data_IF_510139167936
#
_entry.id   IF_510139167936
#
_cell.length_a   1.000
_cell.length_b   1.000
_cell.length_c   1.000
_cell.angle_alpha   90.00
_cell.angle_beta   90.00
_cell.angle_gamma   90.00
#
_symmetry.space_group_name_H-M   'P 1'
#
loop_
_entity.id
_entity.type
_entity.pdbx_description
1 polymer ?
#
# COMPACT_ATOMS: atom_id res chain seq x y z
N UNK A 1 -8.76 2.97 14.76
CA UNK A 1 -9.36 2.69 13.22
C UNK A 1 -9.09 3.90 12.36
N UNK A 2 -10.19 5.08 12.62
CA UNK A 2 -9.96 6.36 12.20
C UNK A 2 -9.84 7.48 12.94
N UNK A 3 -9.92 8.81 13.22
CA UNK A 3 -9.58 9.27 11.57
C UNK A 3 -8.53 9.02 10.79
N UNK A 4 -8.29 8.89 9.40
CA UNK A 4 -7.34 9.17 8.95
C UNK A 4 -6.03 10.63 8.72
N UNK A 5 -4.76 10.45 8.83
CA UNK A 5 -4.31 11.47 9.11
C UNK A 5 -3.63 11.91 7.70
N UNK A 6 -2.92 13.63 7.85
CA UNK A 6 -2.91 14.21 6.33
C UNK A 6 -1.75 15.05 7.18
N UNK A 7 -0.74 14.60 6.75
CA UNK A 7 0.21 15.85 7.10
C UNK A 7 0.80 16.92 6.17
N UNK A 8 -0.53 18.04 5.79
CA UNK A 8 -0.77 18.74 4.85
C UNK A 8 0.52 19.92 4.66
N UNK A 9 1.01 20.34 5.72
CA UNK A 9 2.48 21.20 5.55
C UNK A 9 3.42 20.25 4.99
N UNK A 10 3.60 19.16 5.35
CA UNK A 10 4.50 18.03 4.14
C UNK A 10 4.41 18.02 2.92
N UNK A 11 2.73 17.40 2.77
CA UNK A 11 2.12 17.48 1.48
C UNK A 11 2.29 18.86 0.28
N UNK A 12 2.36 19.79 0.80
CA UNK A 12 2.07 21.15 -0.22
C UNK A 12 3.20 21.63 -0.27
N UNK A 13 4.57 20.98 1.02
CA UNK A 13 5.80 21.30 0.97
C UNK A 13 6.59 20.36 -0.36
N UNK A 14 6.15 19.41 -0.27
CA UNK A 14 6.92 18.57 -1.77
C UNK A 14 5.86 18.37 -2.67
N UNK A 15 4.42 19.11 -3.08
CA UNK A 15 3.94 19.29 -4.22
C UNK A 15 4.73 19.65 -5.33
N UNK A 16 4.43 19.57 -6.49
CA UNK A 16 5.50 19.81 -8.04
C UNK A 16 5.55 20.99 -8.11
N UNK A 17 6.71 21.55 -8.60
CA UNK A 17 7.29 22.99 -8.29
C UNK A 17 6.46 24.10 -9.74
N UNK A 18 5.58 23.41 -10.39
CA UNK A 18 4.37 23.98 -11.21
C UNK A 18 3.15 24.35 -10.61
N UNK A 19 2.91 23.25 -9.19
CA UNK A 19 1.94 23.68 -8.84
C UNK A 19 2.10 24.76 -7.94
N UNK A 20 3.44 24.81 -7.44
CA UNK A 20 3.21 25.63 -6.65
C UNK A 20 3.67 27.51 -6.91
N UNK A 21 4.15 27.30 -8.26
CA UNK A 21 4.42 28.37 -8.97
C UNK A 21 2.86 29.32 -9.34
N UNK A 22 1.56 27.91 -9.75
CA UNK A 22 0.71 27.83 -9.91
C UNK A 22 -0.01 28.62 -8.51
N UNK A 23 -0.08 28.75 -7.38
CA UNK A 23 -0.22 29.01 -6.16
C UNK A 23 -1.09 27.75 -5.87
N UNK A 24 -1.62 26.80 -6.43
CA UNK A 24 -2.34 25.36 -6.24
C UNK A 24 -1.47 25.04 -4.71
N UNK A 25 -2.89 24.91 -4.15
CA UNK A 25 -2.66 23.95 -2.80
C UNK A 25 -3.87 22.57 -2.73
N UNK A 26 -2.95 21.47 -1.97
CA UNK A 26 -3.83 20.59 -1.84
C UNK A 26 -4.55 20.82 -0.58
N UNK A 27 -5.49 20.20 -0.37
CA UNK A 27 -6.15 20.74 1.17
C UNK A 27 -6.84 19.59 2.14
N UNK A 28 -6.99 18.30 1.22
CA UNK A 28 -7.18 16.88 1.75
C UNK A 28 -6.63 15.93 0.41
N UNK A 29 -7.21 14.25 0.84
CA UNK A 29 -6.40 13.61 0.29
C UNK A 29 -7.92 12.77 0.01
N UNK A 30 -7.28 11.70 -1.03
CA UNK A 30 -8.69 10.92 -1.28
C UNK A 30 -9.30 9.36 -0.17
N UNK A 31 -10.54 9.16 -0.79
CA UNK A 31 -10.53 7.52 0.34
C UNK A 31 -9.54 6.91 1.24
N UNK A 32 -8.60 6.81 0.32
CA UNK A 32 -6.86 5.67 0.81
C UNK A 32 -6.17 6.41 1.18
N UNK A 33 -6.14 7.46 1.36
CA UNK A 33 -5.08 8.78 2.06
C UNK A 33 -4.18 8.56 1.23
N UNK A 34 -3.83 8.56 0.10
CA UNK A 34 -2.55 8.43 -0.98
C UNK A 34 -2.65 9.09 -2.27
N UNK A 35 -3.88 10.01 -2.29
CA UNK A 35 -3.62 11.07 -3.44
C UNK A 35 -3.82 12.29 -2.78
N UNK A 36 -2.60 13.17 -3.36
CA UNK A 36 -2.52 14.48 -2.55
C UNK A 36 -2.68 15.32 -3.74
N UNK A 37 -3.61 15.43 -4.19
CA UNK A 37 -3.42 16.46 -5.82
C UNK A 37 -4.49 17.95 -5.43
N UNK A 38 -4.65 19.03 -5.56
CA UNK A 38 -4.98 20.17 -5.79
C UNK A 38 -6.65 19.52 -6.06
N UNK A 39 -7.62 20.81 -5.51
CA UNK A 39 -8.78 20.89 -5.04
C UNK A 39 -9.55 22.07 -5.29
N UNK A 40 -10.53 22.11 -5.78
CA UNK A 40 -11.48 23.46 -5.62
C UNK A 40 -10.80 25.13 -7.04
N UNK A 41 -11.28 26.09 -6.40
CA UNK A 41 -11.37 27.28 -7.33
C UNK A 41 -9.81 27.57 -8.07
N UNK A 42 -9.17 26.82 -9.02
CA UNK A 42 -7.94 27.67 -9.07
C UNK A 42 -7.53 29.09 -10.04
N UNK A 43 -6.27 29.51 -10.31
CA UNK A 43 -5.85 30.73 -10.66
C UNK A 43 -7.01 31.63 -12.10
N UNK A 44 -7.18 30.71 -12.54
CA UNK A 44 -8.03 30.49 -13.76
C UNK A 44 -9.55 30.48 -13.33
N UNK A 45 -10.38 30.40 -12.30
CA UNK A 45 -11.84 30.97 -11.92
C UNK A 45 -12.53 29.89 -12.17
N UNK A 46 -11.85 28.13 -12.52
CA UNK A 46 -12.16 26.98 -12.61
C UNK A 46 -12.34 26.48 -11.30
N UNK A 47 -13.11 25.49 -11.26
CA UNK A 47 -13.17 24.51 -10.07
C UNK A 47 -12.39 22.85 -10.74
N UNK A 48 -11.77 22.01 -9.71
CA UNK A 48 -10.91 21.18 -9.89
C UNK A 48 -11.40 20.44 -9.00
N UNK A 49 -11.97 18.62 -9.65
CA UNK A 49 -12.08 17.90 -8.95
C UNK A 49 -11.08 16.84 -9.58
N UNK A 50 -9.77 16.52 -8.15
CA UNK A 50 -8.89 15.96 -9.11
C UNK A 50 -9.22 14.56 -9.15
N UNK A 51 -8.37 13.43 -10.10
CA UNK A 51 -8.75 12.60 -10.44
C UNK A 51 -7.37 11.97 -10.91
N UNK A 52 -6.98 10.37 -10.49
CA UNK A 52 -5.81 9.88 -10.50
C UNK A 52 -6.34 8.24 -10.95
N UNK A 53 -5.71 7.76 -12.17
CA UNK A 53 -5.42 6.66 -12.58
C UNK A 53 -4.22 5.81 -12.19
N UNK A 54 -4.80 4.66 -11.69
CA UNK A 54 -3.84 3.97 -11.13
C UNK A 54 -3.46 2.62 -11.47
N UNK A 55 -1.95 1.89 -11.01
CA UNK A 55 -1.63 0.56 -11.40
C UNK A 55 -0.41 0.60 -10.42
N UNK A 56 0.06 -0.53 -10.30
CA UNK A 56 1.08 -1.11 -9.30
C UNK A 56 2.04 -1.64 -9.91
N UNK A 57 3.05 -1.91 -9.40
CA UNK A 57 4.46 -2.85 -10.04
C UNK A 57 4.22 -3.83 -9.04
N UNK A 58 4.55 -5.35 -9.61
CA UNK A 58 4.71 -6.32 -8.45
C UNK A 58 6.30 -6.60 -7.86
N UNK A 59 6.82 -6.05 -6.67
CA UNK A 59 7.39 -6.38 -6.37
C UNK A 59 8.42 -7.66 -6.13
N UNK A 60 7.09 -8.86 -5.81
CA UNK A 60 7.52 -10.24 -6.30
C UNK A 60 8.29 -10.37 -7.20
N UNK A 61 8.01 -10.25 -8.33
CA UNK A 61 8.93 -10.49 -9.72
C UNK A 61 9.85 -9.46 -9.81
N UNK A 62 10.64 -8.40 -8.95
CA UNK A 62 11.45 -7.42 -9.34
C UNK A 62 12.50 -7.81 -10.01
N UNK A 63 13.26 -9.20 -9.72
CA UNK A 63 14.01 -9.63 -10.41
C UNK A 63 13.59 -9.74 -12.09
N UNK A 64 12.72 -10.20 -12.64
CA UNK A 64 11.98 -10.46 -13.92
C UNK A 64 12.20 -9.03 -14.70
N UNK A 65 11.51 -8.07 -13.68
CA UNK A 65 11.11 -6.74 -14.59
C UNK A 65 13.11 -5.26 -14.59
N UNK A 66 13.39 -5.43 -13.30
CA UNK A 66 14.19 -4.58 -13.24
C UNK A 66 15.11 -3.86 -14.25
N UNK A 67 16.04 -5.33 -15.30
CA UNK A 67 16.83 -4.90 -15.66
C UNK A 67 16.04 -4.47 -17.06
N UNK A 68 14.92 -4.34 -17.43
CA UNK A 68 13.82 -4.12 -18.63
C UNK A 68 13.61 -2.50 -18.74
N UNK A 69 14.41 -1.92 -19.42
CA UNK A 69 14.27 -0.51 -20.04
C UNK A 69 12.93 0.26 -19.92
N UNK A 70 12.13 -0.40 -20.74
CA UNK A 70 10.84 0.28 -21.11
C UNK A 70 9.32 0.03 -20.26
N UNK A 71 9.93 -1.36 -19.12
CA UNK A 71 9.04 -2.22 -17.92
C UNK A 71 8.03 -0.47 -17.40
N UNK A 72 9.04 0.62 -17.04
CA UNK A 72 8.46 1.83 -16.34
C UNK A 72 7.99 2.49 -17.47
N UNK A 73 8.33 2.78 -18.35
CA UNK A 73 8.03 3.77 -19.89
C UNK A 73 6.51 3.29 -20.25
N UNK A 74 6.46 1.94 -20.48
CA UNK A 74 5.27 1.26 -21.20
C UNK A 74 4.03 1.36 -19.96
N UNK A 75 3.75 1.22 -18.71
CA UNK A 75 2.72 1.69 -17.64
C UNK A 75 2.71 3.02 -17.92
N UNK A 76 3.79 3.73 -17.74
CA UNK A 76 3.56 5.47 -17.43
C UNK A 76 2.50 5.50 -18.80
N UNK A 77 2.84 5.11 -20.42
CA UNK A 77 1.95 5.37 -21.28
C UNK A 77 1.08 5.25 -20.96
N UNK A 78 0.81 3.62 -20.87
CA UNK A 78 -0.59 3.01 -20.56
C UNK A 78 -1.35 3.90 -19.68
N UNK A 79 -0.92 4.20 -18.08
CA UNK A 79 -1.60 5.31 -17.28
C UNK A 79 -1.89 6.69 -18.37
N UNK A 80 -1.10 7.14 -19.11
CA UNK A 80 -1.17 8.63 -19.65
C UNK A 80 -2.51 7.82 -20.75
N UNK A 81 -2.73 7.13 -21.18
CA UNK A 81 -3.93 6.95 -22.17
C UNK A 81 -4.90 6.63 -22.09
N UNK A 82 -5.16 5.54 -20.66
CA UNK A 82 -6.01 5.29 -20.09
C UNK A 82 -7.06 6.66 -19.21
N UNK A 83 -5.70 7.67 -18.58
CA UNK A 83 -6.60 8.70 -18.93
C UNK A 83 -6.84 10.16 -19.73
N UNK A 84 -6.08 9.62 -20.88
CA UNK A 84 -6.41 10.16 -22.35
C UNK A 84 -8.40 9.77 -22.26
N UNK A 85 -8.40 9.12 -22.30
CA UNK A 85 -9.70 8.13 -22.63
C UNK A 85 -10.72 8.72 -21.47
N UNK A 86 -10.24 8.91 -20.19
CA UNK A 86 -11.33 9.56 -19.20
C UNK A 86 -11.74 10.91 -19.62
N UNK A 87 -10.37 11.49 -20.44
CA UNK A 87 -10.75 13.11 -20.58
C UNK A 87 -11.65 13.23 -21.56
N UNK A 88 -11.49 12.08 -23.30
CA UNK A 88 -12.02 12.30 -23.70
C UNK A 88 -13.84 12.08 -23.88
N UNK A 89 -13.95 10.68 -23.32
CA UNK A 89 -15.01 10.14 -22.92
C UNK A 89 -16.07 10.35 -21.76
N UNK A 90 -15.52 11.22 -20.60
CA UNK A 90 -16.44 11.50 -19.56
C UNK A 90 -17.38 12.70 -19.70
N UNK A 91 -18.64 12.25 -18.97
CA UNK A 91 -19.60 13.47 -19.31
C UNK A 91 -19.54 14.42 -18.92
N UNK A 92 -20.04 15.51 -19.68
CA UNK A 92 -20.23 16.69 -19.20
C UNK A 92 -20.69 17.05 -17.24
N UNK A 93 -21.38 16.05 -16.52
CA UNK A 93 -21.64 16.28 -15.43
C UNK A 93 -20.19 16.12 -14.82
N UNK A 94 -19.03 15.52 -14.87
CA UNK A 94 -17.70 15.57 -14.77
C UNK A 94 -16.45 16.56 -15.20
N UNK A 95 -17.10 17.61 -15.76
CA UNK A 95 -16.71 18.87 -16.77
C UNK A 95 -15.51 19.09 -15.41
N UNK A 96 -15.52 19.35 -13.95
CA UNK A 96 -14.61 20.00 -13.12
C UNK A 96 -13.31 18.74 -13.22
N UNK A 97 -13.68 17.94 -13.54
CA UNK A 97 -12.70 16.50 -13.32
C UNK A 97 -11.86 16.03 -14.52
N UNK A 98 -12.74 16.47 -15.31
CA UNK A 98 -12.12 16.53 -16.62
C UNK A 98 -11.52 17.77 -17.23
N UNK A 99 -11.56 19.07 -16.65
CA UNK A 99 -10.71 20.11 -16.31
C UNK A 99 -8.84 19.59 -15.60
N UNK A 100 -9.61 19.61 -14.33
CA UNK A 100 -8.35 18.71 -13.76
C UNK A 100 -7.29 17.76 -14.37
N UNK A 101 -7.98 17.03 -14.72
CA UNK A 101 -7.11 15.50 -15.13
C UNK A 101 -6.41 16.15 -16.85
N UNK A 102 -7.56 16.97 -17.20
CA UNK A 102 -6.72 17.87 -18.43
C UNK A 102 -5.17 18.53 -18.28
N UNK A 103 -5.86 19.81 -17.12
CA UNK A 103 -4.41 20.18 -16.85
C UNK A 103 -3.54 19.38 -16.33
N UNK A 104 -3.27 18.47 -15.31
CA UNK A 104 -2.65 18.46 -14.49
C UNK A 104 -2.07 17.04 -15.19
N UNK A 105 -2.61 15.78 -16.04
CA UNK A 105 -2.35 14.75 -16.26
C UNK A 105 -1.85 13.82 -15.31
N UNK A 106 -2.30 14.04 -13.87
CA UNK A 106 -1.67 13.40 -12.44
C UNK A 106 -2.14 11.84 -12.95
N UNK A 107 -0.94 10.92 -12.67
CA UNK A 107 -1.37 9.49 -12.40
C UNK A 107 -0.51 9.10 -11.70
N UNK A 108 -1.05 7.89 -10.61
CA UNK A 108 -0.26 7.13 -9.50
C UNK A 108 0.51 5.75 -9.68
N UNK A 109 1.25 5.44 -10.14
CA UNK A 109 2.35 4.81 -10.19
C UNK A 109 2.61 4.19 -8.81
N UNK A 110 1.65 3.03 -8.75
CA UNK A 110 2.34 2.23 -6.86
C UNK A 110 3.34 1.11 -6.89
N UNK A 111 3.44 0.45 -6.07
CA UNK A 111 3.73 -0.73 -6.13
C UNK A 111 2.59 -1.69 -4.88
N UNK A 112 2.90 -3.25 -5.59
CA UNK A 112 2.46 -4.06 -4.51
C UNK A 112 3.86 -5.37 -4.20
N UNK A 113 3.73 -6.26 -3.41
CA UNK A 113 4.42 -7.35 -3.32
C UNK A 113 5.69 -6.93 -2.31
N UNK A 114 5.95 -6.10 -1.70
CA UNK A 114 7.17 -5.70 -0.93
C UNK A 114 7.52 -6.76 -0.01
N UNK A 115 6.64 -6.97 0.85
CA UNK A 115 7.01 -8.33 1.96
C UNK A 115 7.00 -9.50 1.66
N UNK A 116 6.16 -9.78 0.38
CA UNK A 116 6.55 -11.23 -0.53
C UNK A 116 8.01 -10.93 -1.44
N UNK A 117 8.70 -9.95 -1.45
CA UNK A 117 9.96 -9.52 -2.03
C UNK A 117 10.89 -9.84 -0.81
N UNK A 118 10.63 -9.25 0.39
CA UNK A 118 11.82 -9.52 1.15
C UNK A 118 11.49 -10.86 1.71
N UNK A 119 10.33 -11.55 2.05
CA UNK A 119 10.21 -12.68 2.60
C UNK A 119 11.12 -14.24 1.10
N UNK A 120 10.89 -13.74 -0.30
CA UNK A 120 11.29 -14.71 -1.23
C UNK A 120 12.95 -14.07 -1.15
N UNK A 121 13.36 -13.06 -0.90
CA UNK A 121 14.76 -13.35 -0.16
C UNK A 121 15.70 -13.73 1.03
N UNK A 122 14.47 -13.98 1.78
CA UNK A 122 14.67 -14.68 2.97
C UNK A 122 15.12 -12.72 3.92
N UNK A 123 14.82 -11.87 3.84
CA UNK A 123 15.20 -10.43 4.61
C UNK A 123 14.08 -10.41 5.96
N UNK A 124 14.48 -10.03 7.11
CA UNK A 124 13.82 -9.46 7.41
C UNK A 124 12.84 -8.60 7.35
N UNK A 125 11.85 -7.91 7.91
CA UNK A 125 11.15 -6.08 7.48
C UNK A 125 12.13 -5.39 8.22
N UNK A 126 12.24 -5.69 9.66
CA UNK A 126 13.16 -4.91 10.72
C UNK A 126 14.30 -5.62 10.60
N UNK A 127 14.82 -4.84 9.03
CA UNK A 127 16.35 -5.25 8.96
C UNK A 127 17.03 -3.64 8.09
N UNK A 128 18.26 -3.46 8.71
CA UNK A 128 18.72 -2.90 7.26
C UNK A 128 18.76 -3.05 6.03
N UNK A 129 18.69 -4.37 5.55
CA UNK A 129 18.54 -5.06 4.28
C UNK A 129 17.47 -4.72 3.62
N UNK A 130 16.13 -4.40 4.53
CA UNK A 130 14.85 -3.86 4.38
C UNK A 130 15.11 -2.41 3.58
N UNK A 131 15.50 -1.83 4.63
CA UNK A 131 15.71 -0.25 4.65
C UNK A 131 16.77 0.24 2.68
N UNK A 132 17.74 -0.60 2.81
CA UNK A 132 18.60 -0.73 1.73
C UNK A 132 17.50 -0.89 0.14
N UNK A 133 17.24 -1.96 0.32
CA UNK A 133 16.27 -2.54 -0.86
C UNK A 133 15.31 -1.59 -1.22
N UNK A 134 14.38 -0.80 -0.09
CA UNK A 134 13.31 0.10 0.08
C UNK A 134 14.28 1.38 -0.79
N UNK A 135 14.98 1.23 -0.07
CA UNK A 135 15.85 3.21 -1.01
C UNK A 135 15.85 2.68 -1.93
N UNK A 136 16.37 2.05 -2.80
CA UNK A 136 17.21 0.68 -3.91
C UNK A 136 15.75 1.01 -4.64
N UNK A 137 14.60 0.59 -4.74
CA UNK A 137 13.76 0.12 -5.61
C UNK A 137 12.65 1.32 -5.61
N UNK A 138 12.88 2.39 -4.47
CA UNK A 138 11.64 3.39 -4.62
C UNK A 138 12.47 4.51 -5.46
N UNK A 139 14.15 4.83 -5.54
CA UNK A 139 14.56 5.41 -6.01
C UNK A 139 14.58 5.10 -7.66
N UNK A 140 14.85 3.70 -7.73
CA UNK A 140 14.21 3.85 -9.37
C UNK A 140 13.67 3.72 -10.39
N UNK A 141 12.35 3.56 -9.46
CA UNK A 141 11.28 4.09 -10.13
C UNK A 141 11.01 5.52 -10.16
N UNK A 142 11.81 6.17 -9.05
CA UNK A 142 10.93 7.38 -9.17
C UNK A 142 12.00 8.00 -10.57
N UNK A 143 13.17 7.40 -10.73
CA UNK A 143 14.12 7.85 -11.75
C UNK A 143 13.59 7.41 -13.02
N UNK A 144 12.63 6.26 -12.88
CA UNK A 144 12.52 5.75 -14.20
C UNK A 144 10.62 6.20 -14.70
N UNK A 145 9.94 6.73 -13.91
CA UNK A 145 8.63 7.16 -14.06
C UNK A 145 8.94 8.66 -14.24
N UNK A 146 10.42 9.91 -13.73
CA UNK A 146 10.69 10.79 -14.13
C UNK A 146 11.17 10.81 -15.72
N UNK A 147 12.40 9.97 -15.60
CA UNK A 147 12.46 9.50 -17.60
C UNK A 147 11.23 9.64 -18.48
N UNK A 148 10.09 8.75 -18.16
CA UNK A 148 9.07 8.34 -18.66
C UNK A 148 8.31 9.88 -19.13
N UNK A 149 7.80 10.56 -17.94
CA UNK A 149 6.99 11.64 -18.03
C UNK A 149 8.21 12.69 -19.37
N UNK A 150 9.66 12.54 -19.24
CA UNK A 150 9.87 13.81 -19.91
C UNK A 150 9.99 13.46 -21.17
N UNK A 151 10.37 11.96 -21.47
CA UNK A 151 9.75 11.52 -23.25
C UNK A 151 8.37 11.57 -23.60
N UNK A 152 7.14 11.25 -22.73
CA UNK A 152 6.33 11.46 -23.36
C UNK A 152 5.34 12.41 -23.43
N UNK A 153 6.54 14.14 -22.56
CA UNK A 153 6.36 15.16 -22.96
C UNK A 153 7.02 15.84 -24.10
N UNK A 154 7.93 14.98 -24.98
CA UNK A 154 8.39 15.48 -25.94
C UNK A 154 7.68 14.84 -27.12
N UNK A 155 6.94 13.77 -26.85
CA UNK A 155 6.36 13.32 -27.99
C UNK A 155 4.82 13.94 -27.99
N UNK A 156 4.33 14.19 -26.82
CA UNK A 156 2.88 13.67 -26.85
C UNK A 156 2.35 15.84 -26.51
N UNK A 157 3.70 16.61 -26.06
CA UNK A 157 3.27 17.59 -25.55
C UNK A 157 3.41 17.38 -24.03
N UNK A 158 3.87 18.42 -22.80
CA UNK A 158 4.15 18.78 -21.42
C UNK A 158 2.23 19.29 -20.90
N UNK A 159 1.82 18.56 -20.01
CA UNK A 159 0.83 18.76 -19.68
C UNK A 159 0.60 20.24 -19.19
N UNK A 160 -0.94 20.73 -19.19
CA UNK A 160 -0.93 22.62 -19.57
C UNK A 160 -0.51 23.17 -18.21
N UNK A 161 -0.46 22.26 -16.86
CA UNK A 161 -0.16 23.15 -15.74
C UNK A 161 1.71 23.29 -15.70
N UNK A 162 2.29 22.25 -15.76
CA UNK A 162 3.25 21.92 -16.30
C UNK A 162 3.98 22.96 -17.41
N UNK A 163 3.41 23.11 -18.55
CA UNK A 163 3.70 24.17 -19.81
C UNK A 163 3.40 25.57 -19.50
N UNK A 164 2.59 26.02 -18.81
CA UNK A 164 1.99 27.29 -18.43
C UNK A 164 3.40 28.08 -17.79
N UNK A 165 4.58 27.28 -16.78
CA UNK A 165 5.54 27.52 -16.35
C UNK A 165 6.89 26.88 -17.00
N UNK A 166 6.67 26.65 -18.35
CA UNK A 166 7.98 25.92 -19.28
C UNK A 166 8.46 24.60 -18.87
N UNK A 167 7.80 23.92 -18.16
CA UNK A 167 8.21 22.59 -17.51
C UNK A 167 8.05 22.09 -18.36
N UNK A 168 8.80 20.66 -18.87
CA UNK A 168 9.06 19.40 -19.70
C UNK A 168 8.51 18.19 -18.82
N UNK A 169 7.07 18.40 -18.46
CA UNK A 169 6.44 17.42 -17.24
C UNK A 169 5.32 16.84 -18.38
N UNK A 170 4.80 15.66 -18.56
CA UNK A 170 3.79 14.93 -19.34
C UNK A 170 2.64 14.48 -18.15
N UNK A 171 3.32 14.57 -16.93
CA UNK A 171 2.09 14.22 -15.74
C UNK A 171 3.03 15.37 -14.33
N UNK A 172 1.94 16.26 -13.92
CA UNK A 172 2.06 16.59 -12.77
C UNK A 172 2.59 15.83 -11.65
N UNK A 173 2.26 14.87 -11.34
CA UNK A 173 2.32 13.76 -10.12
C UNK A 173 2.39 12.27 -11.21
N UNK A 174 2.80 11.49 -10.46
CA UNK A 174 3.52 10.47 -10.88
C UNK A 174 3.51 8.92 -10.23
N UNK A 175 3.70 9.02 -8.90
CA UNK A 175 3.78 7.90 -8.43
C UNK A 175 2.85 8.25 -6.98
N UNK A 176 1.99 7.11 -6.55
CA UNK A 176 1.28 6.92 -5.40
C UNK A 176 0.88 5.42 -5.01
N UNK A 177 1.38 5.25 -3.68
CA UNK A 177 1.26 3.84 -3.37
C UNK A 177 -0.21 3.73 -2.54
N UNK A 178 -0.76 3.21 -3.23
CA UNK A 178 -2.71 2.91 -3.26
C UNK A 178 -3.00 1.64 -2.38
N UNK A 179 -3.29 0.95 -1.81
CA UNK A 179 -3.85 -0.61 -1.35
C UNK A 179 -3.96 -1.03 -2.48
N UNK A 180 -3.38 -2.57 -2.07
CA UNK A 180 -3.61 -3.50 -3.61
C UNK A 180 -4.18 -4.80 -3.40
N UNK A 181 -5.35 -4.83 -2.11
CA UNK A 181 -5.44 -6.04 -1.59
C UNK A 181 -6.06 -7.25 -2.95
N UNK A 182 -7.15 -6.52 -3.49
CA UNK A 182 -7.73 -7.54 -4.98
C UNK A 182 -6.87 -7.92 -5.53
N UNK A 183 -5.74 -6.75 -6.16
CA UNK A 183 -4.72 -7.07 -7.11
C UNK A 183 -3.91 -8.29 -6.61
N UNK A 184 -3.39 -7.80 -5.81
CA UNK A 184 -2.49 -8.68 -4.53
C UNK A 184 -3.14 -10.32 -4.99
N UNK A 185 -4.52 -10.63 -4.59
CA UNK A 185 -4.73 -12.05 -4.35
C UNK A 185 -4.80 -12.37 -5.89
N UNK A 186 -5.20 -11.32 -7.05
CA UNK A 186 -5.18 -11.88 -8.69
C UNK A 186 -3.53 -11.79 -8.92
N UNK A 187 -2.77 -11.51 -8.79
CA UNK A 187 -0.94 -11.95 -8.49
C UNK A 187 -1.02 -12.96 -7.98
N UNK A 188 -1.75 -13.92 -7.45
CA UNK A 188 -0.72 -14.86 -6.47
C UNK A 188 -0.96 -15.22 -5.21
N UNK A 189 -1.59 -13.63 -4.65
CA UNK A 189 -1.19 -13.57 -3.16
C UNK A 189 0.10 -12.62 -2.81
N UNK A 190 0.68 -12.23 -3.50
CA UNK A 190 1.74 -11.14 -2.99
C UNK A 190 1.33 -10.37 -2.12
N UNK A 191 1.95 -9.92 -1.21
CA UNK A 191 1.77 -8.92 -0.05
C UNK A 191 1.22 -7.35 -0.62
N UNK A 192 0.27 -6.93 0.23
CA UNK A 192 -0.59 -5.70 -0.46
C UNK A 192 0.33 -4.53 0.11
N UNK A 193 0.32 -3.90 -0.88
CA UNK A 193 1.17 -2.41 -1.48
C UNK A 193 2.70 -2.77 -0.82
N UNK A 194 3.16 -1.72 0.49
CA UNK A 194 4.04 -1.58 1.04
C UNK A 194 4.18 -2.13 2.29
N UNK A 195 3.32 -3.09 2.92
CA UNK A 195 2.81 -3.61 4.06
C UNK A 195 2.89 -4.92 4.03
N UNK A 196 3.41 -5.17 5.73
CA UNK A 196 3.39 -6.38 6.18
C UNK A 196 2.43 -7.18 5.39
N UNK A 197 2.53 -8.44 5.69
CA UNK A 197 1.28 -9.40 5.89
C UNK A 197 0.51 -9.85 7.01
N UNK A 198 -0.70 -9.67 7.50
CA UNK A 198 -1.20 -10.11 8.62
C UNK A 198 -1.04 -10.92 8.96
N UNK A 199 -0.56 -12.36 8.33
CA UNK A 199 -0.32 -13.40 8.85
C UNK A 199 0.17 -14.40 8.00
N UNK A 200 0.79 -15.44 8.39
CA UNK A 200 1.37 -16.72 7.37
C UNK A 200 0.34 -17.82 6.92
N UNK A 201 -0.72 -17.79 7.61
CA UNK A 201 -2.12 -18.44 7.48
C UNK A 201 -3.33 -18.04 7.66
N UNK A 202 -3.88 -17.77 6.88
CA UNK A 202 -5.01 -16.89 7.16
C UNK A 202 -6.70 -17.29 5.72
N UNK A 203 -7.74 -17.05 6.52
CA UNK A 203 -9.24 -18.17 5.96
C UNK A 203 -9.46 -16.83 5.08
N UNK A 204 -9.60 -16.96 3.71
CA UNK A 204 -9.74 -16.30 2.84
C UNK A 204 -11.43 -16.67 2.36
N UNK A 205 -12.44 -15.98 2.77
CA UNK A 205 -13.94 -15.87 2.33
C UNK A 205 -13.98 -15.85 1.32
N UNK A 206 -14.62 -16.21 -0.13
CA UNK A 206 -15.09 -16.13 -1.54
C UNK A 206 -16.57 -16.55 -1.61
N UNK A 207 -17.40 -15.81 -2.57
CA UNK A 207 -18.89 -16.22 -2.63
C UNK A 207 -18.86 -17.90 -3.17
N UNK A 208 -17.99 -18.53 -3.41
CA UNK A 208 -17.41 -19.77 -3.81
C UNK A 208 -16.98 -20.82 -2.26
N UNK A 209 -17.07 -20.26 -1.16
CA UNK A 209 -16.41 -20.60 0.06
C UNK A 209 -15.32 -20.30 0.61
N UNK A 210 -15.21 -20.94 1.50
CA UNK A 210 -13.94 -19.94 2.80
C UNK A 210 -12.61 -21.14 2.04
N UNK A 211 -11.58 -20.23 1.68
CA UNK A 211 -10.17 -21.24 1.57
C UNK A 211 -9.03 -20.81 2.21
N UNK A 212 -8.24 -21.56 3.13
CA UNK A 212 -7.34 -21.49 3.66
C UNK A 212 -6.01 -20.98 2.30
N UNK A 213 -5.28 -19.64 3.01
CA UNK A 213 -4.18 -19.23 1.75
C UNK A 213 -3.12 -19.39 3.30
N UNK A 214 -2.25 -20.09 2.29
CA UNK A 214 -1.06 -20.06 3.04
C UNK A 214 0.45 -19.28 2.48
N UNK A 215 1.07 -19.11 3.38
CA UNK A 215 2.36 -18.31 3.20
C UNK A 215 3.24 -18.83 1.79
N UNK A 216 3.22 -19.01 0.68
CA UNK A 216 4.43 -19.64 -0.25
C UNK A 216 6.10 -19.93 0.22
N UNK A 217 6.63 -18.81 0.32
CA UNK A 217 7.63 -18.59 0.80
C UNK A 217 7.93 -19.13 2.37
N UNK A 218 7.30 -18.92 3.19
CA UNK A 218 7.37 -19.76 4.14
C UNK A 218 6.58 -21.23 4.03
N UNK A 219 6.10 -21.87 2.69
CA UNK A 219 5.92 -23.09 2.57
C UNK A 219 7.34 -23.62 2.13
N UNK A 220 8.13 -23.01 1.02
CA UNK A 220 9.57 -23.55 0.93
C UNK A 220 10.68 -23.75 2.22
N UNK A 221 10.16 -22.34 3.26
CA UNK A 221 11.26 -23.46 4.51
C UNK A 221 10.44 -23.98 5.57
N UNK A 222 9.37 -24.16 5.44
CA UNK A 222 8.75 -25.68 6.15
C UNK A 222 9.49 -26.97 5.48
N UNK A 223 9.51 -26.90 4.31
CA UNK A 223 9.73 -27.92 3.41
C UNK A 223 11.00 -28.31 3.44
N UNK A 224 12.35 -27.05 3.79
CA UNK A 224 13.53 -27.74 4.36
C UNK A 224 13.91 -28.21 5.32
N UNK A 225 12.74 -28.08 6.30
CA UNK A 225 12.88 -28.94 7.61
C UNK A 225 11.59 -30.43 8.18
N UNK A 226 11.31 -30.75 7.08
CA UNK A 226 10.77 -31.83 6.84
C UNK A 226 9.18 -31.60 7.39
N UNK A 227 9.21 -30.21 8.23
CA UNK A 227 7.64 -29.62 8.93
C UNK A 227 6.67 -28.96 8.00
N UNK A 228 6.70 -29.09 6.33
CA UNK A 228 5.36 -28.99 5.86
C UNK A 228 4.12 -29.84 5.64
N UNK A 229 3.55 -29.96 6.85
CA UNK A 229 2.51 -30.96 6.93
C UNK A 229 1.30 -29.98 7.66
N UNK A 230 -0.24 -30.65 7.57
CA UNK A 230 -1.16 -30.15 8.13
C UNK A 230 -0.98 -30.11 10.16
N UNK A 231 -0.49 -30.70 10.32
CA UNK A 231 -0.20 -30.33 11.90
C UNK A 231 0.24 -28.87 12.13
N UNK A 232 1.66 -28.60 11.43
CA UNK A 232 2.20 -27.26 11.26
C UNK A 232 1.49 -26.15 10.95
N UNK A 233 0.91 -26.60 9.92
CA UNK A 233 -0.26 -25.20 9.48
C UNK A 233 -1.42 -25.44 10.07
N UNK A 234 -2.13 -26.64 10.82
CA UNK A 234 -2.84 -26.27 11.98
C UNK A 234 -2.29 -25.24 12.95
N UNK A 235 -1.16 -25.71 13.50
CA UNK A 235 -0.57 -25.26 14.52
C UNK A 235 -0.56 -23.55 14.83
N UNK A 236 0.07 -22.98 13.29
CA UNK A 236 0.19 -21.52 12.42
C UNK A 236 -1.47 -20.73 12.66
N UNK A 237 -1.90 -21.57 12.10
CA UNK A 237 -3.73 -20.72 11.89
C UNK A 237 -4.10 -20.94 13.23
N UNK A 238 -4.25 -21.78 13.98
CA UNK A 238 -4.44 -21.84 15.58
C UNK A 238 -3.58 -20.57 16.39
N UNK A 239 -2.30 -20.56 15.73
CA UNK A 239 -2.01 -19.00 16.40
C UNK A 239 -1.50 -17.76 15.66
N UNK A 240 -3.02 -17.61 14.66
CA UNK A 240 -2.88 -16.20 14.29
C UNK A 240 -2.11 -15.98 13.37
N UNK A 241 -1.80 -16.93 12.33
CA UNK A 241 -0.90 -17.00 11.36
C UNK A 241 0.63 -16.61 11.50
N UNK A 242 1.33 -16.48 12.92
CA UNK A 242 2.49 -16.47 13.64
C UNK A 242 2.85 -17.52 13.23
N UNK A 243 4.44 -17.61 13.52
CA UNK A 243 5.51 -18.97 13.42
C UNK A 243 6.39 -19.21 14.66
N UNK A 244 6.41 -18.05 15.57
CA UNK A 244 7.52 -17.61 16.53
C UNK A 244 7.27 -18.67 17.46
N UNK A 245 6.42 -19.52 17.49
CA UNK A 245 6.30 -20.71 18.71
C UNK A 245 6.85 -21.99 18.09
N UNK A 246 7.55 -21.88 16.83
CA UNK A 246 7.70 -22.90 15.46
C UNK A 246 9.35 -23.21 16.47
N UNK A 247 9.69 -24.34 17.70
CA UNK A 247 11.06 -24.16 18.32
C UNK A 247 12.01 -24.80 16.76
N UNK A 248 11.73 -25.14 15.70
CA UNK A 248 12.63 -25.82 14.68
C UNK A 248 12.87 -24.70 13.91
N UNK A 249 12.56 -23.58 13.86
CA UNK A 249 12.67 -22.11 13.02
C UNK A 249 13.76 -21.67 13.66
N UNK A 250 14.94 -21.27 13.24
CA UNK A 250 15.43 -20.21 12.97
C UNK A 250 15.18 -18.72 13.95
N UNK A 251 16.11 -18.08 14.71
CA UNK A 251 15.37 -16.91 14.87
C UNK A 251 15.51 -15.87 13.57
N UNK A 252 16.47 -16.12 12.50
CA UNK A 252 16.03 -15.00 11.49
C UNK A 252 15.15 -15.66 10.66
N UNK A 253 14.67 -16.77 10.64
CA UNK A 253 13.58 -17.40 9.79
C UNK A 253 12.24 -16.68 10.59
N UNK A 254 12.06 -16.87 12.33
CA UNK A 254 11.30 -16.36 12.62
C UNK A 254 11.21 -14.62 12.58
N UNK A 255 12.27 -13.87 12.21
CA UNK A 255 11.96 -12.54 11.73
C UNK A 255 11.89 -12.19 10.27
N UNK A 256 12.34 -12.65 9.41
CA UNK A 256 11.42 -13.00 8.32
C UNK A 256 10.11 -13.29 7.85
N UNK A 257 9.28 -13.75 9.03
CA UNK A 257 8.13 -14.33 8.57
C UNK A 257 7.07 -13.78 10.00
N UNK A 258 7.56 -12.70 10.62
CA UNK A 258 6.69 -11.80 11.67
C UNK A 258 5.43 -11.50 10.72
N UNK A 259 4.16 -11.57 11.67
CA UNK A 259 3.48 -10.58 11.40
C UNK A 259 2.77 -9.39 11.31
N UNK A 260 2.51 -8.94 10.70
CA UNK A 260 2.40 -7.38 10.70
C UNK A 260 1.96 -6.55 11.85
N UNK A 261 1.67 -7.42 13.40
CA UNK A 261 1.46 -7.25 14.59
C UNK A 261 2.30 -7.77 15.42
N UNK A 262 2.99 -8.60 14.73
CA UNK A 262 4.19 -8.95 16.00
C UNK A 262 5.63 -7.57 15.21
N UNK A 263 5.25 -6.97 14.26
CA UNK A 263 6.42 -5.61 13.94
C UNK A 263 6.50 -4.73 14.42
N UNK A 264 7.64 -4.68 15.25
CA UNK A 264 7.76 -3.29 15.90
C UNK A 264 7.47 -2.07 14.53
N UNK A 265 6.46 -1.51 15.02
CA UNK A 265 5.66 -0.21 13.87
C UNK A 265 6.78 0.85 13.59
N UNK A 266 8.10 1.36 14.63
CA UNK A 266 8.75 1.72 14.22
C UNK A 266 9.68 1.65 12.81
N UNK A 267 9.83 0.54 12.55
CA UNK A 267 10.60 -0.18 11.20
C UNK A 267 9.75 0.11 10.07
N UNK A 268 8.36 0.09 10.55
CA UNK A 268 7.11 0.67 9.57
C UNK A 268 7.15 1.88 8.96
N UNK A 269 7.56 2.73 9.99
CA UNK A 269 7.30 4.21 9.97
C UNK A 269 8.80 4.65 9.27
N UNK A 270 9.86 4.01 9.57
CA UNK A 270 10.94 4.48 8.67
C UNK A 270 11.24 4.04 7.28
N UNK A 271 10.89 2.96 7.15
CA UNK A 271 11.05 2.20 5.79
C UNK A 271 9.73 3.53 4.91
N UNK A 272 8.44 3.45 5.05
CA UNK A 272 7.64 4.63 5.09
C UNK A 272 8.75 6.35 4.60
N UNK A 273 9.11 6.15 5.84
CA UNK A 273 9.69 7.61 5.61
C UNK A 273 11.05 7.64 4.88
N UNK A 274 11.82 6.62 4.57
CA UNK A 274 12.90 6.77 3.69
C UNK A 274 12.48 6.77 2.10
N UNK A 275 11.17 6.40 1.92
CA UNK A 275 10.25 6.37 0.54
C UNK A 275 9.51 7.38 0.21
N UNK A 276 9.18 8.16 1.09
CA UNK A 276 8.31 9.51 0.79
C UNK A 276 9.41 10.70 -0.31
N UNK A 277 10.42 10.71 -0.75
CA UNK A 277 11.23 11.40 -1.07
C UNK A 277 10.85 10.99 -2.58
N UNK A 278 11.06 9.98 -2.83
CA UNK A 278 10.69 9.15 -4.04
C UNK A 278 9.12 9.35 -4.61
N UNK A 279 8.01 9.26 -3.70
CA UNK A 279 6.86 9.42 -3.88
C UNK A 279 6.20 10.53 -4.38
N UNK A 280 5.80 11.27 -5.81
CA UNK A 280 5.48 12.33 -5.86
C UNK A 280 4.30 12.98 -4.98
N UNK A 281 3.03 11.48 -4.61
CA UNK A 281 1.64 11.61 -3.75
C UNK A 281 2.20 11.40 -2.36
N UNK A 282 1.47 10.85 -2.25
CA UNK A 282 1.15 9.78 -0.63
C UNK A 282 1.63 8.61 -0.82
N UNK A 283 1.17 7.75 0.47
CA UNK A 283 0.95 5.88 0.58
C UNK A 283 0.19 5.75 1.20
N UNK A 284 -0.47 5.06 1.40
CA UNK A 284 -1.43 4.15 2.19
C UNK A 284 -1.04 3.22 3.05
N UNK A 285 -0.58 4.05 4.49
CA UNK A 285 0.17 3.26 5.25
C UNK A 285 -0.82 2.65 6.47
N UNK A 286 -1.22 1.47 6.61
CA UNK A 286 -2.02 1.13 7.70
C UNK A 286 -0.93 1.28 9.11
N UNK A 287 -1.39 1.34 9.90
CA UNK A 287 -0.60 0.81 11.55
C UNK A 287 -1.19 -0.06 12.22
N UNK A 288 -0.42 -1.27 12.59
CA UNK A 288 -1.06 -2.70 13.22
C UNK A 288 -0.67 -2.61 14.66
N UNK A 289 -1.47 -2.77 15.76
CA UNK A 289 -1.01 -2.58 17.42
C UNK A 289 -1.56 -3.59 18.12
N UNK A 290 -1.44 -4.15 18.48
CA UNK A 290 -2.51 -4.94 20.24
C UNK A 290 -3.08 -4.36 20.28
N UNK A 291 -4.15 -4.96 21.10
CA UNK A 291 -5.36 -4.02 21.58
C UNK A 291 -4.37 -3.57 23.06
N UNK A 292 -3.59 -3.89 23.68
CA UNK A 292 -3.02 -3.40 24.99
C UNK A 292 -2.46 -2.15 24.89
N UNK A 293 -1.76 -1.92 23.40
CA UNK A 293 -0.93 -0.66 23.31
C UNK A 293 -0.76 0.03 23.82
N UNK A 294 0.36 0.90 25.11
CA UNK A 294 0.10 1.96 25.87
C UNK A 294 0.11 3.16 24.78
N UNK A 295 -0.58 4.36 25.58
CA UNK A 295 -0.82 5.41 25.17
C UNK A 295 0.28 6.14 24.27
N UNK A 296 1.57 6.13 25.32
CA UNK A 296 2.76 6.81 24.96
C UNK A 296 3.36 6.18 23.59
N UNK A 297 3.47 4.97 23.77
CA UNK A 297 3.96 4.06 22.33
C UNK A 297 2.93 4.49 21.01
N UNK A 298 1.75 4.41 21.00
CA UNK A 298 0.46 5.24 19.92
C UNK A 298 1.09 6.51 19.49
N UNK A 299 0.77 7.31 20.66
CA UNK A 299 1.37 8.65 20.79
C UNK A 299 2.61 9.24 20.01
N UNK A 300 3.90 7.90 20.35
CA UNK A 300 5.46 8.33 19.71
C UNK A 300 5.07 7.89 18.10
N UNK A 301 4.48 6.47 17.86
CA UNK A 301 4.40 5.99 16.54
C UNK A 301 3.63 7.40 15.24
N UNK A 302 2.91 8.11 15.94
CA UNK A 302 2.51 8.75 15.35
C UNK A 302 2.80 10.15 14.86
N UNK A 303 3.37 10.90 15.95
CA UNK A 303 4.06 11.97 16.28
C UNK A 303 5.33 11.62 15.62
N UNK A 304 6.03 10.32 15.30
CA UNK A 304 7.64 9.88 14.57
C UNK A 304 6.81 10.05 12.77
N UNK A 305 5.61 9.66 12.81
CA UNK A 305 5.23 9.86 11.71
C UNK A 305 5.47 11.03 10.86
N UNK A 306 4.73 11.82 11.68
CA UNK A 306 4.82 13.40 11.21
C UNK A 306 6.05 14.45 10.99
N UNK A 307 7.30 13.63 12.45
CA UNK A 307 8.63 14.14 12.35
C UNK A 307 9.56 14.05 11.55
N UNK A 308 9.30 12.66 10.91
CA UNK A 308 10.00 11.99 9.36
C UNK A 308 9.55 12.34 8.47
N UNK A 309 8.59 13.32 8.50
CA UNK A 309 8.02 13.54 7.16
C UNK A 309 7.23 12.98 5.96
N UNK A 310 6.41 11.87 6.72
CA UNK A 310 5.13 11.26 6.11
C UNK A 310 4.02 12.51 5.65
N UNK A 311 3.72 12.07 4.51
CA UNK A 311 2.79 12.71 3.78
C UNK A 311 1.32 12.45 4.74
N UNK A 312 1.46 10.69 4.97
CA UNK A 312 -0.61 10.52 5.28
C UNK A 312 -0.57 8.59 6.24
N UNK A 313 -0.97 8.84 7.09
CA UNK A 313 -1.49 7.70 7.77
C UNK A 313 -2.94 7.51 7.07
N UNK A 314 -3.40 6.03 7.29
CA UNK A 314 -4.50 5.44 7.10
C UNK A 314 -5.16 4.61 8.03
N UNK A 315 -5.27 3.58 8.22
CA UNK A 315 -6.03 2.64 8.98
C UNK A 315 -5.34 2.55 10.38
N UNK A 316 -5.82 3.00 11.29
CA UNK A 316 -4.67 1.71 12.74
C UNK A 316 -5.85 0.71 12.69
N UNK A 317 -5.29 -0.09 12.92
CA UNK A 317 -5.57 -1.76 13.05
C UNK A 317 -5.05 -2.20 14.31
N UNK A 318 -6.10 -2.58 14.89
CA UNK A 318 -5.91 -3.10 16.63
C UNK A 318 -6.64 -4.79 16.52
N UNK A 319 -5.70 -5.31 17.03
CA UNK A 319 -6.55 -6.97 17.29
C UNK A 319 -7.38 -6.88 18.20
N UNK A 320 -9.01 -7.00 18.32
CA UNK A 320 -9.68 -7.20 19.70
C UNK A 320 -9.19 -7.86 20.76
N UNK A 321 -9.48 -7.67 21.92
CA UNK A 321 -9.06 -8.39 23.42
C UNK A 321 -10.23 -9.84 22.75
N UNK A 322 -10.77 -9.67 22.75
CA UNK A 322 -12.18 -10.97 22.78
C UNK A 322 -11.68 -11.86 21.59
N UNK A 323 -10.97 -11.67 20.64
CA UNK A 323 -10.23 -12.58 19.72
C UNK A 323 -8.91 -13.39 20.43
N UNK A 324 -8.22 -12.93 21.52
CA UNK A 324 -7.41 -14.34 22.35
C UNK A 324 -8.18 -15.23 23.30
N UNK A 325 -9.31 -14.63 24.00
CA UNK A 325 -9.68 -15.38 24.74
C UNK A 325 -10.74 -16.62 24.26
N UNK A 326 -11.17 -16.42 23.07
CA UNK A 326 -11.89 -17.79 22.10
C UNK A 326 -11.40 -18.68 21.92
N UNK A 327 -9.88 -18.55 21.88
CA UNK A 327 -9.02 -20.22 22.09
C UNK A 327 -9.00 -20.49 23.12
N UNK A 328 -9.19 -19.80 24.62
CA UNK A 328 -8.93 -19.83 25.59
C UNK A 328 -10.26 -21.30 26.49
N UNK A 329 -10.98 -20.78 25.84
CA UNK A 329 -12.71 -21.41 26.09
C UNK A 329 -12.89 -22.23 25.62
N UNK A 330 -12.32 -22.16 24.21
CA UNK A 330 -13.55 -23.01 23.41
C UNK A 330 -12.90 -25.01 23.62
N UNK A 331 -11.86 -25.06 24.87
CA UNK A 331 -12.14 -26.28 25.54
C UNK A 331 -12.49 -26.91 26.58
N UNK A 332 -13.62 -25.93 27.17
CA UNK A 332 -14.86 -26.20 28.35
C UNK A 332 -16.43 -26.07 27.96
N UNK A 333 -16.60 -26.63 26.91
CA UNK A 333 -18.39 -26.40 26.89
C UNK A 333 -19.13 -27.17 25.59
N UNK A 334 -19.21 -28.65 25.64
CA UNK A 334 -20.25 -29.20 24.85
C UNK A 334 -21.56 -28.78 25.46
N UNK A 335 -22.74 -29.47 24.32
CA UNK A 335 -23.77 -28.88 24.32
C UNK A 335 -24.82 -28.03 24.81
N UNK A 336 -24.94 -26.78 23.77
CA UNK A 336 -26.43 -26.31 23.88
C UNK A 336 -26.72 -25.55 21.59
N UNK A 337 -27.49 -25.90 21.45
CA UNK A 337 -28.27 -25.93 20.61
C UNK A 337 -28.56 -24.13 20.41
N UNK A 338 -28.05 -23.13 19.69
CA UNK A 338 -28.56 -21.98 19.69
C UNK A 338 -28.73 -21.70 17.97
N UNK A 339 -29.91 -21.60 17.75
CA UNK A 339 -30.80 -21.10 16.30
C UNK A 339 -30.06 -20.29 15.65
N UNK A 340 -30.34 -20.29 14.21
CA UNK A 340 -30.09 -19.42 13.28
C UNK A 340 -30.86 -18.47 13.05
N UNK A 341 -30.58 -17.10 13.14
CA UNK A 341 -31.13 -15.87 12.23
C UNK A 341 -30.13 -14.81 11.81
N UNK A 342 -29.52 -14.48 10.92
CA UNK A 342 -28.37 -13.69 10.40
C UNK A 342 -27.91 -13.56 9.31
N UNK A 343 -29.01 -12.25 8.62
CA UNK A 343 -29.49 -11.62 6.94
C UNK A 343 -27.76 -11.66 6.69
N UNK A 344 -27.69 -12.15 5.53
CA UNK A 344 -26.01 -11.91 5.09
C UNK A 344 -26.01 -10.06 4.52
N UNK A 345 -25.24 -9.91 5.54
CA UNK A 345 -24.74 -8.37 5.26
C UNK A 345 -23.58 -8.38 4.42
N UNK A 346 -23.81 -8.36 2.65
CA UNK A 346 -22.85 -8.38 2.02
C UNK A 346 -21.64 -6.93 2.18
N UNK A 347 -20.32 -7.54 2.84
CA UNK A 347 -19.69 -6.44 2.80
C UNK A 347 -18.09 -7.64 2.27
N UNK A 348 -17.61 -7.64 1.26
CA UNK A 348 -16.33 -8.54 0.63
C UNK A 348 -15.67 -8.13 2.50
N UNK A 349 -15.75 -9.06 3.24
CA UNK A 349 -14.38 -8.66 4.66
C UNK A 349 -13.29 -9.94 3.95
N UNK A 350 -11.92 -8.90 3.34
CA UNK A 350 -11.02 -9.38 2.86
C UNK A 350 -9.71 -9.38 4.04
N UNK A 351 -9.77 -10.26 4.51
CA UNK A 351 -8.75 -10.57 6.00
C UNK A 351 -7.74 -9.88 5.55
N UNK A 352 -6.91 -9.70 4.71
CA UNK A 352 -6.02 -8.90 4.25
C UNK A 352 -5.89 -7.38 4.05
N UNK A 353 -7.35 -7.06 4.13
CA UNK A 353 -7.99 -5.47 4.80
C UNK A 353 -8.23 -5.49 6.36
N UNK A 354 -8.26 -6.26 7.01
CA UNK A 354 -8.12 -6.07 8.67
C UNK A 354 -7.76 -5.47 9.26
#
# INVERSE_FOLDING_TARGET
>A
GEPYIIFIDTVNRMIPQHHKLAGLTVKTSNLCSEITLPTGIDKNGKDRTAVCCLSSINLETYDEWKDDKNFVEDIMRFLDNILSEFIEKAPDSFKDAKYSAHRERSVGLGVMGFHSFLQKNLIPFESVMAKVWNTKIFKYIDQEVNKASKKLAEERGPCPDAKDYGIMERFSNKTAIAPTASISIICGGSSPGIEPIAGNSYTHKTLSGSFNVRNKFLEEVLNKYGKNNNETWSSITTSQGSVQHLDFLTQEEKDVFKTAFELDQRWLIDLSADRTPYISQAQSLNIFLPADVHKKDLHQIHFQSWKKGLKSLYYCRSKSIQRAEVVSKSFVASTTEKTQNEEPKNYEECLSCQ
#
